data_IF_591072985007
#
_entry.id   IF_591072985007
#
_cell.length_a   1.000
_cell.length_b   1.000
_cell.length_c   1.000
_cell.angle_alpha   90.00
_cell.angle_beta   90.00
_cell.angle_gamma   90.00
#
_symmetry.space_group_name_H-M   'P 1'
#
loop_
_entity.id
_entity.type
_entity.pdbx_description
1 polymer ?
#
# COMPACT_ATOMS: atom_id res chain seq x y z
N UNK A 1 54.36 -7.60 -18.97
CA UNK A 1 53.88 -7.70 -17.51
C UNK A 1 52.81 -6.65 -17.45
N UNK A 2 50.99 -6.65 -18.24
CA UNK A 2 50.19 -5.96 -17.45
C UNK A 2 49.28 -6.24 -16.52
N UNK A 3 49.33 -6.01 -15.32
CA UNK A 3 48.59 -6.70 -14.51
C UNK A 3 47.14 -6.14 -14.94
N UNK A 4 46.16 -6.73 -14.96
CA UNK A 4 44.94 -6.28 -15.21
C UNK A 4 44.49 -5.97 -13.33
N UNK A 5 43.98 -5.25 -13.08
CA UNK A 5 43.21 -4.97 -11.83
C UNK A 5 41.82 -5.52 -11.72
N UNK A 6 41.73 -6.20 -11.29
CA UNK A 6 40.08 -7.10 -11.43
C UNK A 6 40.07 -6.06 -10.45
N UNK A 7 38.69 -5.76 -10.81
CA UNK A 7 37.84 -4.89 -9.76
C UNK A 7 36.95 -6.02 -8.94
N UNK A 8 37.44 -6.17 -7.93
CA UNK A 8 36.31 -7.13 -6.78
C UNK A 8 35.21 -6.08 -6.22
N UNK A 9 34.18 -5.86 -7.42
CA UNK A 9 32.75 -5.54 -6.84
C UNK A 9 32.78 -5.84 -5.60
N UNK A 10 32.83 -5.54 -4.30
CA UNK A 10 32.37 -5.95 -3.11
C UNK A 10 30.98 -6.15 -3.35
N UNK A 11 30.14 -7.13 -3.48
CA UNK A 11 28.65 -7.07 -3.21
C UNK A 11 28.11 -6.72 -2.22
N UNK A 12 27.41 -5.37 -2.28
CA UNK A 12 27.02 -4.33 -1.22
C UNK A 12 25.53 -5.49 -1.00
N UNK A 13 25.48 -5.28 0.95
CA UNK A 13 24.15 -5.95 0.94
C UNK A 13 23.03 -4.94 0.23
N UNK A 14 21.68 -5.61 0.25
CA UNK A 14 20.47 -5.14 -0.03
C UNK A 14 20.32 -3.29 0.85
N UNK A 15 20.41 -3.58 1.53
CA UNK A 15 20.49 -2.06 2.25
C UNK A 15 21.46 -1.01 1.94
N UNK A 16 22.83 -1.26 1.53
CA UNK A 16 23.91 -0.48 1.17
C UNK A 16 23.67 -0.54 -0.14
N UNK A 17 23.12 -1.31 -0.99
CA UNK A 17 23.44 -1.00 -2.21
C UNK A 17 22.20 0.10 -2.46
N UNK A 18 20.90 -0.38 -2.08
CA UNK A 18 19.66 1.00 -1.84
C UNK A 18 19.54 2.20 -1.59
N UNK A 19 20.69 2.65 -0.83
CA UNK A 19 21.05 3.41 -0.01
C UNK A 19 22.05 4.45 -1.27
N UNK A 20 23.35 3.35 -1.77
CA UNK A 20 23.74 3.96 -2.72
C UNK A 20 23.62 4.60 -4.05
N UNK A 21 22.36 3.87 -4.46
CA UNK A 21 21.29 4.41 -5.45
C UNK A 21 20.73 5.14 -5.31
N UNK A 22 19.93 5.36 -3.72
CA UNK A 22 18.86 6.67 -3.32
C UNK A 22 19.55 7.74 -3.15
N UNK A 23 21.32 7.97 -2.94
CA UNK A 23 22.04 9.25 -2.95
C UNK A 23 22.29 9.50 -4.12
N UNK A 24 22.73 8.58 -5.58
CA UNK A 24 22.55 9.45 -6.68
C UNK A 24 22.11 10.51 -7.36
N UNK A 25 22.83 11.88 -7.35
CA UNK A 25 22.54 12.75 -8.14
C UNK A 25 20.98 13.20 -9.22
N UNK A 26 21.17 11.46 -9.96
CA UNK A 26 20.03 11.97 -10.76
C UNK A 26 19.00 10.78 -10.00
N UNK A 27 18.74 10.53 -8.51
CA UNK A 27 17.47 9.94 -7.42
C UNK A 27 17.05 11.21 -7.20
N UNK A 28 15.66 11.77 -7.64
CA UNK A 28 15.27 12.85 -6.69
C UNK A 28 14.41 12.17 -5.55
N UNK A 29 15.01 12.97 -4.49
CA UNK A 29 13.82 12.23 -3.54
C UNK A 29 13.79 13.66 -2.23
N UNK A 30 12.57 12.94 -1.35
CA UNK A 30 13.23 14.14 -0.29
C UNK A 30 11.87 15.22 -0.50
N UNK A 31 11.81 16.22 0.41
CA UNK A 31 10.27 17.09 0.40
C UNK A 31 10.42 17.66 -0.39
N UNK A 32 11.73 18.33 -1.29
CA UNK A 32 11.12 19.39 -2.30
C UNK A 32 12.18 19.13 -3.12
N UNK A 33 12.60 18.17 -3.99
CA UNK A 33 13.61 18.07 -5.20
C UNK A 33 13.93 18.79 -6.20
N UNK A 34 12.85 19.68 -6.64
CA UNK A 34 12.74 20.82 -7.72
C UNK A 34 12.43 21.85 -6.68
N UNK A 35 12.73 23.17 -7.57
CA UNK A 35 12.85 24.78 -7.49
C UNK A 35 11.49 25.12 -6.73
N UNK A 36 11.37 25.95 -5.52
CA UNK A 36 10.07 26.13 -4.59
C UNK A 36 9.13 26.47 -5.57
N UNK A 37 9.47 27.39 -6.57
CA UNK A 37 8.27 28.10 -7.08
C UNK A 37 7.42 27.19 -8.26
N UNK A 38 8.01 25.71 -8.51
CA UNK A 38 7.22 25.01 -8.73
C UNK A 38 6.19 23.98 -8.35
N UNK A 39 7.03 23.73 -6.78
CA UNK A 39 5.97 23.29 -5.56
C UNK A 39 5.27 24.14 -5.35
N UNK A 40 5.07 25.70 -5.20
CA UNK A 40 4.05 26.34 -4.71
C UNK A 40 2.91 26.78 -6.26
N UNK A 41 3.56 26.68 -7.27
CA UNK A 41 2.81 26.23 -8.37
C UNK A 41 1.76 25.02 -8.45
N UNK A 42 2.29 23.92 -8.90
CA UNK A 42 1.92 22.66 -8.39
C UNK A 42 0.84 22.72 -7.46
N UNK A 43 0.74 23.15 -6.39
CA UNK A 43 0.05 23.14 -4.75
C UNK A 43 -0.99 23.73 -4.87
N UNK A 44 -1.22 25.01 -5.83
CA UNK A 44 -2.51 25.99 -6.39
C UNK A 44 -3.06 25.26 -7.41
N UNK A 45 -2.47 24.91 -8.56
CA UNK A 45 -2.70 23.52 -9.58
C UNK A 45 -4.29 22.58 -8.52
N UNK A 46 -3.20 21.82 -7.95
CA UNK A 46 -3.79 20.47 -6.94
C UNK A 46 -5.21 21.39 -6.12
N UNK A 47 -5.01 21.77 -5.70
CA UNK A 47 -6.02 22.65 -4.86
C UNK A 47 -7.30 23.39 -5.57
N UNK A 48 -7.01 23.63 -6.51
CA UNK A 48 -7.84 24.13 -7.73
C UNK A 48 -8.87 22.76 -8.12
N UNK A 49 -8.12 21.74 -8.82
CA UNK A 49 -8.69 20.78 -9.28
C UNK A 49 -8.83 19.44 -8.57
N UNK A 50 -8.60 19.46 -7.53
CA UNK A 50 -9.21 18.41 -6.20
C UNK A 50 -10.25 19.27 -5.60
N UNK A 51 -10.76 19.99 -5.54
CA UNK A 51 -12.04 20.98 -4.42
C UNK A 51 -13.22 20.10 -4.91
N UNK A 52 -14.08 20.00 -4.35
CA UNK A 52 -15.52 19.72 -3.99
C UNK A 52 -15.91 20.89 -3.42
N UNK A 53 -17.19 21.50 -4.11
CA UNK A 53 -17.90 22.16 -3.22
C UNK A 53 -18.76 22.25 -2.22
N UNK A 54 -19.44 20.86 -2.40
CA UNK A 54 -20.41 20.16 -1.75
C UNK A 54 -19.90 19.71 -0.77
N UNK A 55 -18.19 19.06 -0.66
CA UNK A 55 -17.69 18.73 0.37
C UNK A 55 -17.56 19.77 1.31
N UNK A 56 -16.69 20.84 0.73
CA UNK A 56 -16.84 21.81 1.65
C UNK A 56 -17.63 22.50 2.37
N UNK A 57 -19.22 22.74 1.69
CA UNK A 57 -20.27 23.00 2.24
C UNK A 57 -20.43 22.07 3.51
N UNK A 58 -20.79 20.61 3.21
CA UNK A 58 -20.26 19.95 4.44
C UNK A 58 -19.72 19.78 5.61
N UNK A 59 -18.23 20.14 5.01
CA UNK A 59 -17.56 20.66 5.87
C UNK A 59 -17.39 21.74 6.67
N UNK A 60 -18.28 22.91 6.62
CA UNK A 60 -18.46 23.62 7.11
C UNK A 60 -19.96 23.77 8.05
N UNK A 61 -20.69 22.73 7.87
CA UNK A 61 -21.91 22.10 8.64
C UNK A 61 -21.67 21.77 10.19
N UNK A 62 -22.08 22.02 11.16
CA UNK A 62 -21.78 21.29 12.32
C UNK A 62 -22.09 19.55 12.62
N UNK A 63 -22.97 19.18 11.97
CA UNK A 63 -23.35 18.26 11.45
C UNK A 63 -22.61 17.16 10.39
N UNK A 64 -21.68 17.97 9.62
CA UNK A 64 -21.45 17.61 8.23
C UNK A 64 -22.23 16.79 7.51
N UNK A 65 -23.26 17.28 7.74
CA UNK A 65 -24.32 16.76 6.59
C UNK A 65 -24.73 18.14 5.72
N UNK A 66 -25.52 17.58 4.37
CA UNK A 66 -26.05 18.59 3.48
C UNK A 66 -27.31 17.96 3.24
N UNK A 67 -28.44 18.80 2.81
CA UNK A 67 -29.96 18.53 2.69
C UNK A 67 -30.25 18.86 1.51
N UNK A 68 -30.59 17.54 0.03
CA UNK A 68 -30.61 18.30 -1.06
C UNK A 68 -32.13 17.46 -1.59
N UNK A 69 -32.76 18.26 -1.76
CA UNK A 69 -34.28 17.74 -2.62
C UNK A 69 -35.47 18.26 -1.95
N UNK A 70 -36.78 18.34 -1.94
CA UNK A 70 -37.92 18.61 -1.30
C UNK A 70 -38.97 17.57 -1.34
N UNK A 71 -39.57 17.56 0.05
CA UNK A 71 -40.68 16.63 0.56
C UNK A 71 -40.26 15.18 0.47
N UNK A 72 -40.74 14.08 -0.15
CA UNK A 72 -40.70 12.80 0.93
C UNK A 72 -39.67 12.52 -0.48
N UNK A 73 -38.83 13.40 -1.06
CA UNK A 73 -37.52 13.29 -2.11
C UNK A 73 -36.27 13.70 -1.38
N UNK A 74 -36.30 13.74 -0.44
CA UNK A 74 -35.50 14.54 0.77
C UNK A 74 -34.35 13.62 0.81
N UNK A 75 -33.18 13.65 0.69
CA UNK A 75 -31.76 13.00 0.98
C UNK A 75 -30.66 13.82 2.00
N UNK A 76 -30.56 13.40 2.67
CA UNK A 76 -29.20 13.97 3.78
C UNK A 76 -28.18 13.15 3.42
N UNK A 77 -27.67 13.95 2.92
CA UNK A 77 -25.87 13.73 2.84
C UNK A 77 -25.15 13.71 4.07
N UNK A 78 -24.38 12.72 4.79
CA UNK A 78 -23.68 12.63 6.02
C UNK A 78 -21.90 12.66 5.64
N UNK A 79 -21.03 13.63 5.69
CA UNK A 79 -19.21 13.22 5.38
C UNK A 79 -18.61 12.64 6.74
N UNK A 80 -18.00 11.57 6.23
CA UNK A 80 -17.61 11.13 7.55
C UNK A 80 -16.41 12.14 8.13
N UNK A 81 -16.06 11.72 9.34
CA UNK A 81 -15.08 12.94 10.06
C UNK A 81 -13.86 13.16 9.18
N UNK A 82 -12.92 11.70 8.96
CA UNK A 82 -11.99 11.98 8.26
C UNK A 82 -12.25 10.84 6.85
N UNK A 83 -11.94 11.87 5.90
CA UNK A 83 -11.74 11.29 4.44
C UNK A 83 -10.99 11.78 3.37
N UNK A 84 -10.91 11.27 2.09
CA UNK A 84 -10.23 11.78 0.76
C UNK A 84 -8.54 11.46 1.02
N UNK A 85 -7.81 12.12 0.68
CA UNK A 85 -6.08 12.14 0.32
C UNK A 85 -5.88 12.34 1.47
N UNK A 86 -4.98 11.18 1.63
CA UNK A 86 -3.55 11.66 3.00
C UNK A 86 -2.85 12.17 2.69
N UNK A 87 -1.44 12.70 3.41
CA UNK A 87 -0.67 13.69 3.02
C UNK A 87 0.28 12.85 2.49
N UNK A 88 0.62 11.63 3.07
CA UNK A 88 1.58 10.70 1.63
C UNK A 88 0.94 10.66 -0.07
N UNK A 89 -0.08 10.62 -0.23
CA UNK A 89 -1.13 10.72 -1.33
C UNK A 89 -0.73 12.08 -1.84
N UNK A 90 -1.02 13.22 -0.88
CA UNK A 90 -1.22 14.64 -1.61
C UNK A 90 0.58 14.73 -1.97
N UNK A 91 1.28 14.44 -1.28
CA UNK A 91 2.84 14.54 -1.54
C UNK A 91 3.26 13.99 -2.53
N UNK A 92 2.60 12.75 -2.84
CA UNK A 92 2.90 11.55 -4.17
C UNK A 92 2.47 12.43 -5.31
N UNK A 93 1.80 13.14 -5.18
CA UNK A 93 0.62 13.91 -6.85
C UNK A 93 1.45 14.89 -7.33
N UNK A 94 1.52 15.40 -5.95
CA UNK A 94 2.71 17.26 -5.81
C UNK A 94 4.00 16.49 -6.88
N UNK A 95 4.61 15.77 -5.98
CA UNK A 95 5.92 15.07 -6.86
C UNK A 95 5.91 14.94 -8.17
N UNK A 96 5.14 13.99 -8.14
CA UNK A 96 4.70 13.53 -9.82
C UNK A 96 4.29 14.55 -10.55
N UNK A 97 3.44 15.40 -10.30
CA UNK A 97 3.24 17.06 -10.94
C UNK A 97 4.39 17.80 -11.00
N UNK A 98 4.84 18.39 -10.08
CA UNK A 98 6.27 19.04 -10.30
C UNK A 98 7.43 18.26 -10.60
N UNK A 99 8.03 17.10 -10.86
CA UNK A 99 8.33 16.26 -11.86
C UNK A 99 8.18 16.79 -13.53
N UNK A 100 6.87 16.61 -13.66
CA UNK A 100 6.18 17.06 -14.89
C UNK A 100 6.48 18.70 -15.47
N UNK A 101 6.26 19.40 -14.73
CA UNK A 101 6.79 20.79 -14.55
C UNK A 101 8.11 21.22 -14.63
N UNK A 102 9.08 20.26 -13.55
CA UNK A 102 10.45 20.68 -14.34
C UNK A 102 11.45 20.03 -15.08
N UNK A 103 10.77 19.20 -15.63
CA UNK A 103 11.29 18.50 -16.93
C UNK A 103 10.05 18.66 -18.73
N UNK A 104 10.02 19.94 -18.70
CA UNK A 104 8.63 19.61 -19.80
C UNK A 104 8.93 18.91 -21.04
N UNK A 105 9.97 18.68 -21.59
CA UNK A 105 10.67 18.06 -22.97
C UNK A 105 10.91 16.65 -22.96
N UNK A 106 11.24 16.32 -21.36
CA UNK A 106 11.13 15.08 -21.23
C UNK A 106 10.54 13.69 -21.47
N UNK A 107 10.62 12.70 -21.61
CA UNK A 107 9.87 11.76 -22.00
C UNK A 107 9.69 11.19 -20.32
N UNK A 108 8.23 10.80 -20.00
CA UNK A 108 8.28 10.65 -18.85
C UNK A 108 7.89 9.10 -18.49
N UNK A 109 8.31 8.71 -17.89
CA UNK A 109 7.29 6.69 -17.26
C UNK A 109 6.59 6.97 -15.71
N UNK A 110 6.11 6.24 -15.81
CA UNK A 110 5.76 5.43 -14.31
C UNK A 110 5.50 4.06 -14.25
N UNK A 111 6.26 3.33 -13.34
CA UNK A 111 6.32 1.84 -12.88
C UNK A 111 5.27 1.48 -13.26
N UNK A 112 4.23 1.93 -12.41
CA UNK A 112 2.89 1.72 -11.51
C UNK A 112 1.75 2.94 -12.34
N UNK A 113 0.37 2.61 -11.59
CA UNK A 113 -0.49 3.19 -10.71
C UNK A 113 0.43 4.37 -9.79
N UNK A 114 0.12 5.93 -9.76
CA UNK A 114 1.05 6.61 -8.98
C UNK A 114 0.41 6.16 -7.26
N UNK A 115 -1.32 5.96 -7.74
CA UNK A 115 -1.66 5.19 -6.79
C UNK A 115 -2.97 4.76 -7.21
N UNK A 116 -3.45 3.72 -6.30
CA UNK A 116 -4.83 3.56 -6.79
C UNK A 116 -6.39 4.43 -7.38
N UNK A 117 -6.34 4.69 -7.53
CA UNK A 117 -7.05 6.37 -7.94
C UNK A 117 -6.86 6.66 -9.22
N UNK A 118 -8.07 6.30 -10.39
CA UNK A 118 -8.34 6.38 -11.73
C UNK A 118 -8.25 7.81 -11.89
N UNK A 119 -8.73 8.79 -11.43
CA UNK A 119 -8.93 10.14 -11.54
C UNK A 119 -7.14 10.64 -11.56
N UNK A 120 -6.54 10.10 -10.57
CA UNK A 120 -5.21 10.94 -10.68
C UNK A 120 -4.29 10.20 -11.51
N UNK A 121 -4.38 8.81 -12.15
CA UNK A 121 -3.61 8.07 -12.85
C UNK A 121 -4.09 9.08 -14.34
N UNK A 122 -5.65 8.97 -14.76
CA UNK A 122 -6.24 9.49 -15.46
C UNK A 122 -5.51 11.33 -15.96
N UNK A 123 -5.09 12.02 -14.93
CA UNK A 123 -4.57 13.20 -14.94
C UNK A 123 -3.03 12.97 -15.45
N UNK A 124 -2.65 12.21 -14.64
CA UNK A 124 -0.65 12.11 -15.31
C UNK A 124 -0.77 11.38 -16.73
N UNK A 125 -1.46 10.42 -16.99
CA UNK A 125 -1.99 10.33 -18.52
C UNK A 125 -1.93 11.76 -19.36
N UNK A 126 -3.02 12.53 -18.96
CA UNK A 126 -3.46 13.70 -19.63
C UNK A 126 -1.89 14.97 -19.54
N UNK A 127 -1.13 14.46 -19.05
CA UNK A 127 0.46 15.43 -18.57
C UNK A 127 1.32 14.44 -19.50
N UNK A 128 0.95 13.74 -19.97
CA UNK A 128 2.19 12.81 -21.42
C UNK A 128 2.93 11.70 -20.20
N UNK A 129 2.58 11.18 -18.89
CA UNK A 129 3.67 10.37 -18.25
C UNK A 129 2.96 8.98 -18.66
N UNK A 130 4.01 8.45 -18.94
CA UNK A 130 3.69 7.04 -19.78
C UNK A 130 3.87 6.00 -18.71
N UNK A 131 2.90 4.92 -18.42
CA UNK A 131 2.57 3.76 -17.89
C UNK A 131 3.07 3.13 -18.22
N UNK A 132 4.80 2.10 -17.02
CA UNK A 132 5.26 0.77 -17.73
C UNK A 132 4.49 -0.04 -18.10
N UNK A 133 4.22 -0.92 -19.04
CA UNK A 133 3.13 -2.32 -19.29
C UNK A 133 3.86 -3.44 -18.00
N UNK A 134 2.83 -4.03 -17.22
CA UNK A 134 3.08 -5.30 -16.91
C UNK A 134 2.41 -6.05 -17.42
N UNK A 135 3.29 -7.45 -17.69
CA UNK A 135 2.90 -8.35 -18.31
C UNK A 135 3.01 -9.56 -17.14
N UNK A 136 2.86 -10.70 -17.88
CA UNK A 136 2.69 -12.19 -16.92
C UNK A 136 4.35 -12.17 -16.37
N UNK A 137 5.34 -11.55 -17.01
CA UNK A 137 6.91 -12.16 -16.87
C UNK A 137 7.56 -10.84 -16.08
N UNK A 138 6.72 -9.59 -15.87
CA UNK A 138 6.76 -8.47 -14.96
C UNK A 138 6.67 -7.24 -15.79
N UNK A 139 7.29 -6.10 -15.55
CA UNK A 139 7.32 -5.00 -15.49
C UNK A 139 7.97 -4.94 -17.15
N UNK A 140 7.76 -4.35 -17.86
CA UNK A 140 8.62 -3.87 -19.28
C UNK A 140 9.02 -2.90 -19.26
N UNK A 141 10.65 -2.47 -19.17
CA UNK A 141 11.13 -1.52 -19.35
C UNK A 141 11.58 -1.72 -20.61
N UNK A 142 11.48 -1.77 -21.63
CA UNK A 142 12.35 -1.76 -23.09
C UNK A 142 11.97 -0.86 -23.38
N UNK A 143 11.04 -0.10 -23.38
CA UNK A 143 10.58 1.36 -23.76
C UNK A 143 11.24 2.63 -23.24
N UNK A 144 11.93 2.42 -22.00
CA UNK A 144 12.82 3.55 -20.90
C UNK A 144 13.91 3.41 -21.58
N UNK A 145 14.37 4.84 -21.68
CA UNK A 145 15.68 5.24 -22.26
C UNK A 145 16.58 5.73 -21.30
N UNK A 146 18.08 5.88 -21.92
CA UNK A 146 19.09 6.80 -21.00
C UNK A 146 18.48 7.95 -21.34
N UNK A 147 18.73 8.93 -19.99
CA UNK A 147 18.49 9.86 -19.97
C UNK A 147 16.83 10.67 -19.73
N UNK A 148 15.87 9.21 -19.86
CA UNK A 148 14.20 9.63 -19.62
C UNK A 148 14.32 10.08 -17.92
N UNK A 149 12.70 10.25 -17.83
CA UNK A 149 12.67 10.45 -16.45
C UNK A 149 11.33 9.12 -16.17
N UNK A 150 11.69 8.90 -14.97
CA UNK A 150 11.02 7.29 -14.40
C UNK A 150 10.33 7.70 -12.96
N UNK A 151 9.17 7.85 -12.67
CA UNK A 151 8.56 8.48 -11.40
C UNK A 151 8.24 6.92 -10.67
N UNK A 152 8.53 6.44 -9.41
CA UNK A 152 8.34 5.77 -8.63
C UNK A 152 7.03 5.95 -7.31
N UNK A 153 5.91 5.05 -7.63
CA UNK A 153 4.71 5.31 -6.98
C UNK A 153 4.55 5.31 -5.83
N UNK A 154 3.70 6.04 -4.88
CA UNK A 154 3.24 6.09 -4.06
C UNK A 154 3.48 5.34 -2.47
N UNK A 155 3.45 3.88 -2.99
CA UNK A 155 3.86 2.53 -2.77
C UNK A 155 5.01 2.12 -2.73
N UNK A 156 6.07 2.42 -3.60
CA UNK A 156 7.52 2.05 -3.65
C UNK A 156 7.81 1.42 -5.16
N UNK A 157 8.98 1.21 -5.08
CA UNK A 157 9.47 0.01 -6.01
C UNK A 157 10.10 -1.05 -5.64
N UNK A 158 10.62 -1.81 -5.89
CA UNK A 158 11.47 -3.00 -5.92
C UNK A 158 13.29 -2.46 -5.96
N UNK A 159 13.78 -3.46 -5.33
CA UNK A 159 15.07 -2.97 -5.07
C UNK A 159 15.88 -3.17 -6.24
N UNK A 160 15.36 -4.36 -7.24
CA UNK A 160 15.59 -4.96 -8.74
C UNK A 160 15.14 -3.64 -9.62
N UNK A 161 13.97 -3.00 -9.31
CA UNK A 161 13.31 -1.91 -10.20
C UNK A 161 14.17 -0.82 -10.20
N UNK A 162 15.09 -0.52 -8.85
CA UNK A 162 15.84 0.40 -8.32
C UNK A 162 17.26 -0.06 -9.12
N UNK A 163 17.68 -1.02 -9.02
CA UNK A 163 19.48 -0.86 -9.81
C UNK A 163 19.10 -1.07 -11.22
N UNK A 164 18.03 -1.38 -12.08
CA UNK A 164 17.51 -1.57 -13.48
C UNK A 164 17.42 -0.43 -13.40
N UNK A 165 16.97 0.68 -12.98
CA UNK A 165 16.86 2.16 -13.61
C UNK A 165 18.24 2.64 -13.64
N UNK A 166 18.48 2.46 -12.35
CA UNK A 166 20.24 3.09 -11.98
C UNK A 166 21.35 2.90 -12.97
N UNK A 167 21.15 1.59 -12.98
CA UNK A 167 21.80 1.22 -14.56
C UNK A 167 21.66 1.59 -15.85
N UNK A 168 20.09 1.58 -15.91
CA UNK A 168 19.58 2.62 -17.18
C UNK A 168 20.23 3.69 -17.42
N UNK A 169 20.52 4.80 -16.57
CA UNK A 169 21.00 5.96 -16.21
C UNK A 169 19.52 6.74 -16.62
N UNK A 170 18.48 6.59 -16.49
CA UNK A 170 17.40 7.37 -16.23
C UNK A 170 17.84 8.62 -14.85
N UNK A 171 16.72 9.02 -14.93
CA UNK A 171 16.40 10.23 -13.87
C UNK A 171 15.31 9.87 -13.00
N UNK A 172 15.17 9.29 -11.83
CA UNK A 172 14.57 8.61 -10.94
C UNK A 172 13.78 9.78 -10.15
N UNK A 173 12.56 9.93 -10.14
CA UNK A 173 11.37 10.85 -8.92
C UNK A 173 11.02 9.80 -8.22
N UNK A 174 11.41 9.75 -6.98
CA UNK A 174 10.64 9.27 -5.70
C UNK A 174 9.66 9.66 -5.07
N UNK A 175 8.52 9.14 -5.22
CA UNK A 175 7.28 9.33 -4.67
C UNK A 175 6.73 8.73 -3.65
N UNK A 176 7.86 7.75 -3.75
CA UNK A 176 7.20 6.80 -2.14
C UNK A 176 6.52 7.44 -0.94
N UNK A 177 5.57 6.72 -0.57
CA UNK A 177 5.04 7.49 1.03
C UNK A 177 6.12 7.43 1.65
N UNK A 178 6.55 8.58 2.83
CA UNK A 178 7.81 8.33 3.96
C UNK A 178 6.98 7.33 5.09
N UNK A 179 5.55 6.78 5.09
CA UNK A 179 5.56 5.77 5.93
C UNK A 179 5.74 4.69 5.40
N UNK A 180 5.49 4.43 3.90
CA UNK A 180 6.27 2.96 3.65
C UNK A 180 7.91 2.93 3.78
N UNK A 181 7.99 3.87 3.44
CA UNK A 181 9.88 4.52 3.85
C UNK A 181 9.90 3.78 4.92
N UNK A 182 9.51 4.13 6.14
CA UNK A 182 9.58 3.53 7.49
C UNK A 182 9.68 1.98 7.70
N UNK A 183 8.04 1.55 6.64
CA UNK A 183 8.57 -0.36 6.48
C UNK A 183 9.43 -0.62 6.06
N UNK A 184 10.38 0.12 5.44
CA UNK A 184 11.38 -0.31 4.81
C UNK A 184 12.85 -0.18 6.02
N UNK A 185 12.40 0.83 6.41
CA UNK A 185 13.50 1.51 7.60
C UNK A 185 13.56 0.06 8.83
N UNK A 186 12.67 -0.66 9.29
CA UNK A 186 12.17 -1.46 9.73
C UNK A 186 12.42 -3.16 9.30
N UNK A 187 12.22 -3.29 8.47
CA UNK A 187 12.57 -4.82 7.91
C UNK A 187 14.29 -4.76 7.69
N UNK A 188 14.53 -3.26 7.42
CA UNK A 188 16.14 -3.28 7.70
C UNK A 188 16.85 -3.68 9.14
N UNK A 189 15.82 -3.37 10.26
CA UNK A 189 16.26 -3.92 11.53
C UNK A 189 15.91 -5.20 11.69
N UNK A 190 15.02 -5.98 11.05
CA UNK A 190 14.99 -7.14 10.94
C UNK A 190 16.35 -7.82 10.52
N UNK A 191 16.75 -7.67 9.49
CA UNK A 191 17.74 -8.21 8.70
C UNK A 191 18.82 -8.12 9.36
N UNK A 192 19.50 -6.84 10.12
CA UNK A 192 20.43 -6.46 11.16
C UNK A 192 20.34 -7.69 11.88
N UNK A 193 19.60 -7.92 12.89
CA UNK A 193 19.17 -8.63 13.94
C UNK A 193 18.62 -10.33 13.91
N UNK A 194 19.40 -10.62 12.62
CA UNK A 194 18.86 -12.05 11.88
C UNK A 194 17.45 -12.45 12.18
N UNK A 195 16.58 -11.36 11.78
CA UNK A 195 15.52 -12.01 12.15
C UNK A 195 14.63 -12.11 10.54
N UNK A 196 13.78 -12.83 10.79
CA UNK A 196 12.80 -13.09 9.22
C UNK A 196 11.78 -11.91 9.50
N UNK A 197 11.54 -11.07 8.33
CA UNK A 197 10.84 -10.31 8.26
C UNK A 197 8.73 -11.06 8.18
N UNK A 198 7.72 -11.21 9.10
CA UNK A 198 6.55 -11.72 8.97
C UNK A 198 5.86 -10.29 8.28
N UNK A 199 5.37 -10.18 6.99
CA UNK A 199 4.75 -9.05 6.13
C UNK A 199 3.30 -9.02 6.14
N UNK A 200 2.52 -8.32 7.09
CA UNK A 200 1.15 -8.80 6.85
C UNK A 200 0.97 -7.85 5.97
N UNK A 201 0.38 -8.55 4.73
CA UNK A 201 -0.03 -7.70 3.58
C UNK A 201 -0.56 -8.94 2.52
N UNK A 202 -0.90 -8.10 1.53
CA UNK A 202 -1.44 -8.91 0.29
C UNK A 202 0.47 -9.30 -0.43
N UNK A 203 0.35 -10.64 -1.01
CA UNK A 203 1.77 -10.89 -1.49
C UNK A 203 1.28 -10.49 -2.55
N UNK A 204 0.52 -10.13 -3.70
CA UNK A 204 0.64 -9.55 -4.78
C UNK A 204 0.71 -7.94 -5.35
N UNK A 205 0.38 -7.24 -3.93
CA UNK A 205 0.47 -6.19 -3.81
C UNK A 205 1.26 -5.07 -3.85
N UNK A 206 1.44 -4.26 -4.94
CA UNK A 206 2.84 -3.43 -4.90
C UNK A 206 3.71 -3.14 -3.82
N UNK A 207 3.15 -2.51 -2.46
CA UNK A 207 3.46 -2.17 -1.56
C UNK A 207 4.64 -3.13 -0.75
N UNK A 208 3.42 -4.30 -1.05
CA UNK A 208 4.54 -6.01 0.18
C UNK A 208 5.32 -6.37 -0.84
N UNK A 209 5.54 -6.29 -2.30
CA UNK A 209 6.63 -7.12 -3.47
C UNK A 209 7.65 -5.63 -3.06
N UNK A 210 7.73 -4.49 -2.94
CA UNK A 210 8.34 -3.03 -2.59
C UNK A 210 9.36 -3.84 -1.45
N UNK A 211 8.28 -3.69 -0.33
CA UNK A 211 8.99 -4.56 1.04
C UNK A 211 9.61 -5.65 1.21
N UNK A 212 9.10 -6.59 0.45
CA UNK A 212 9.70 -7.96 0.24
C UNK A 212 10.66 -7.89 -0.32
N UNK A 213 10.82 -7.32 -1.32
CA UNK A 213 12.36 -7.12 -2.10
C UNK A 213 13.50 -6.42 -1.01
N UNK A 214 13.17 -6.10 -0.07
CA UNK A 214 14.14 -5.20 0.67
C UNK A 214 14.71 -6.00 1.98
N UNK A 215 14.08 -7.65 2.38
CA UNK A 215 14.48 -8.11 3.48
C UNK A 215 15.08 -9.30 2.50
N UNK A 216 16.32 -9.80 3.49
CA UNK A 216 16.54 -11.07 2.97
C UNK A 216 15.86 -12.64 3.43
N UNK A 217 15.64 -12.75 4.13
CA UNK A 217 14.34 -13.44 4.53
C UNK A 217 12.74 -13.17 4.67
N UNK A 218 12.01 -13.52 4.22
CA UNK A 218 10.36 -13.04 4.37
C UNK A 218 9.51 -14.36 4.17
N UNK A 219 8.29 -13.85 4.85
CA UNK A 219 6.87 -14.81 4.50
C UNK A 219 6.12 -13.53 4.34
N UNK A 220 5.17 -13.66 3.68
CA UNK A 220 4.19 -12.58 3.54
C UNK A 220 2.66 -12.90 4.46
N UNK A 221 2.53 -12.67 5.23
CA UNK A 221 0.17 -13.34 5.72
C UNK A 221 -0.45 -12.36 5.73
N UNK A 222 -1.44 -13.19 4.57
CA UNK A 222 -2.82 -12.15 4.90
C UNK A 222 -3.78 -11.69 5.63
N UNK A 223 -4.02 -12.39 6.57
CA UNK A 223 -5.31 -12.48 7.21
C UNK A 223 -4.98 -13.03 8.81
N UNK A 224 -5.40 -13.31 9.80
CA UNK A 224 -5.49 -14.22 10.69
C UNK A 224 -5.32 -15.54 10.20
N UNK A 225 -5.87 -16.26 9.50
CA UNK A 225 -6.30 -17.75 9.45
C UNK A 225 -4.62 -18.15 8.70
N UNK A 226 -3.93 -17.45 8.10
CA UNK A 226 -2.77 -17.68 7.82
C UNK A 226 -1.98 -17.28 8.54
N UNK A 227 -2.18 -16.34 9.55
CA UNK A 227 -1.04 -15.95 10.71
C UNK A 227 -1.40 -16.87 11.43
N UNK A 228 -2.39 -17.61 11.40
CA UNK A 228 -2.63 -19.00 12.70
C UNK A 228 -1.88 -20.71 12.22
N UNK A 229 -1.55 -20.63 10.76
CA UNK A 229 -0.91 -21.51 10.45
C UNK A 229 0.24 -21.23 10.72
N UNK A 230 1.30 -20.34 10.48
CA UNK A 230 2.14 -20.12 11.08
C UNK A 230 2.23 -20.07 12.72
N UNK A 231 1.54 -19.77 13.23
CA UNK A 231 1.69 -19.73 14.65
C UNK A 231 1.68 -21.20 15.43
N UNK A 232 0.37 -22.00 14.41
CA UNK A 232 0.72 -23.50 14.55
C UNK A 232 1.79 -23.98 14.11
N UNK A 233 3.25 -23.91 13.05
CA UNK A 233 4.08 -24.57 12.81
C UNK A 233 5.08 -23.99 13.67
N UNK A 234 4.87 -22.76 14.18
CA UNK A 234 6.31 -22.06 15.14
C UNK A 234 6.03 -23.22 16.33
N UNK A 235 4.38 -23.55 16.90
CA UNK A 235 4.37 -24.34 17.85
C UNK A 235 4.62 -25.70 18.01
N UNK A 236 4.91 -25.79 16.82
CA UNK A 236 4.43 -27.35 16.67
C UNK A 236 3.65 -28.23 16.63
N UNK A 237 2.06 -27.95 16.51
CA UNK A 237 1.06 -28.29 17.31
C UNK A 237 -0.01 -29.49 16.46
N UNK A 238 -0.04 -30.42 16.83
CA UNK A 238 -0.42 -31.08 16.23
C UNK A 238 -1.47 -31.12 14.51
N UNK A 239 -1.26 -31.27 13.68
CA UNK A 239 -1.94 -31.24 12.22
C UNK A 239 -1.30 -29.76 11.39
N UNK A 240 -0.13 -28.94 12.49
CA UNK A 240 -0.01 -28.10 11.53
C UNK A 240 0.87 -28.52 10.34
N UNK A 241 1.24 -27.47 9.36
CA UNK A 241 1.35 -27.74 8.19
C UNK A 241 2.90 -28.49 8.23
N UNK A 242 3.36 -29.25 7.23
CA UNK A 242 4.45 -29.90 7.41
C UNK A 242 5.73 -28.39 6.59
N UNK A 243 6.91 -28.61 6.58
CA UNK A 243 7.68 -27.75 5.50
C UNK A 243 7.22 -27.65 4.10
N UNK A 244 7.30 -28.43 3.62
CA UNK A 244 6.63 -28.87 2.09
C UNK A 244 5.04 -28.27 1.86
N UNK A 245 4.48 -28.36 2.91
CA UNK A 245 2.55 -28.09 2.75
C UNK A 245 3.02 -26.49 3.05
N UNK A 246 3.77 -25.91 3.77
CA UNK A 246 4.41 -24.72 4.41
C UNK A 246 4.90 -23.78 2.75
N UNK A 247 5.71 -24.44 2.63
CA UNK A 247 6.34 -24.01 1.21
C UNK A 247 5.91 -24.06 -0.11
N UNK A 248 4.59 -25.41 -0.41
CA UNK A 248 3.91 -25.09 -1.18
C UNK A 248 3.04 -23.67 -1.57
N UNK A 249 2.21 -24.11 -0.35
CA UNK A 249 1.28 -22.94 0.12
C UNK A 249 1.69 -21.63 -0.11
N UNK A 250 2.97 -21.10 0.04
CA UNK A 250 3.17 -19.73 0.30
C UNK A 250 4.48 -20.01 -0.66
N UNK A 251 4.12 -20.47 -1.49
CA UNK A 251 5.46 -20.27 -2.46
C UNK A 251 5.53 -18.90 -3.25
N UNK A 252 4.73 -18.29 -3.33
CA UNK A 252 4.24 -16.69 -3.92
C UNK A 252 5.03 -15.79 -2.84
N UNK A 253 4.86 -16.03 -1.74
CA UNK A 253 4.78 -15.24 -0.30
C UNK A 253 6.05 -15.81 0.43
N UNK A 254 6.98 -16.27 0.19
CA UNK A 254 8.01 -16.75 1.06
C UNK A 254 9.64 -15.88 -0.21
N UNK A 255 10.44 -15.40 0.34
CA UNK A 255 11.82 -15.29 0.07
C UNK A 255 12.76 -16.75 -0.86
N UNK A 256 13.10 -16.63 -1.47
CA UNK A 256 14.10 -17.44 -1.94
C UNK A 256 14.85 -18.28 -1.29
N UNK A 257 15.03 -19.74 -1.44
CA UNK A 257 15.92 -20.37 -0.56
C UNK A 257 14.93 -20.40 0.95
N UNK A 258 13.93 -20.28 1.52
CA UNK A 258 13.32 -19.92 2.72
C UNK A 258 12.84 -21.46 3.27
N UNK A 259 13.81 -21.56 4.06
CA UNK A 259 13.98 -22.75 4.91
C UNK A 259 12.98 -22.65 6.53
N UNK A 260 11.63 -23.20 6.57
CA UNK A 260 10.63 -22.67 7.76
C UNK A 260 11.49 -23.02 9.05
N UNK A 261 11.90 -24.32 9.49
CA UNK A 261 12.72 -24.42 10.30
C UNK A 261 13.99 -23.80 10.59
N UNK A 262 14.25 -23.11 9.77
CA UNK A 262 15.62 -21.85 10.73
C UNK A 262 15.13 -20.68 10.41
N UNK A 263 14.44 -19.77 9.39
CA UNK A 263 13.70 -18.65 8.72
C UNK A 263 12.99 -18.29 10.12
N UNK A 264 11.89 -19.56 10.91
CA UNK A 264 10.60 -18.73 11.32
C UNK A 264 11.07 -19.13 13.53
N UNK A 265 12.63 -19.24 13.06
CA UNK A 265 13.25 -18.99 14.63
C UNK A 265 13.24 -17.78 15.50
N UNK A 266 13.21 -16.72 14.32
CA UNK A 266 13.42 -15.13 15.03
C UNK A 266 12.60 -14.83 13.59
N UNK A 267 11.44 -13.83 14.24
CA UNK A 267 10.60 -12.93 13.23
C UNK A 267 10.20 -11.49 14.01
N UNK A 268 10.37 -11.14 13.02
CA UNK A 268 9.83 -9.67 12.70
C UNK A 268 9.09 -9.33 12.22
N UNK A 269 7.65 -8.93 12.75
CA UNK A 269 6.42 -8.46 11.66
C UNK A 269 6.33 -6.27 11.58
N UNK A 270 6.28 -6.75 9.80
CA UNK A 270 6.10 -5.47 9.56
C UNK A 270 4.74 -5.43 8.66
N UNK A 271 4.35 -4.61 8.29
CA UNK A 271 2.84 -4.34 7.83
C UNK A 271 3.00 -3.66 6.32
N UNK A 272 2.05 -4.13 5.55
CA UNK A 272 1.28 -2.98 4.62
C UNK A 272 0.73 -2.36 5.35
N UNK A 273 0.76 -0.94 4.65
CA UNK A 273 0.41 0.73 5.60
C UNK A 273 -0.89 0.69 5.32
N UNK A 274 -1.84 0.12 4.64
CA UNK A 274 -2.95 0.11 4.59
C UNK A 274 -3.84 -1.43 4.59
N UNK A 275 -3.41 -2.08 6.06
CA UNK A 275 -3.85 -3.61 6.11
C UNK A 275 -5.07 -2.72 7.35
N UNK A 276 -5.87 -3.86 7.71
CA UNK A 276 -6.80 -3.53 8.86
C UNK A 276 -6.02 -3.43 10.13
N UNK A 277 -6.16 -2.56 10.70
CA UNK A 277 -5.22 -2.09 12.20
C UNK A 277 -5.36 -3.27 13.48
N UNK A 278 -6.35 -3.77 13.25
CA UNK A 278 -6.80 -4.49 14.50
C UNK A 278 -6.66 -6.17 14.36
N UNK A 279 -6.69 -6.31 13.24
CA UNK A 279 -6.26 -7.65 12.92
C UNK A 279 -4.52 -7.80 12.72
N UNK A 280 -4.11 -6.17 12.28
CA UNK A 280 -2.47 -6.40 12.66
C UNK A 280 -1.91 -6.75 13.72
N UNK A 281 -2.95 -5.79 14.81
CA UNK A 281 -2.58 -6.46 16.57
C UNK A 281 -2.75 -7.23 16.57
N UNK A 282 -3.92 -8.63 16.26
CA UNK A 282 -3.95 -9.44 16.24
C UNK A 282 -2.87 -10.75 16.54
N UNK A 283 -2.40 -10.27 14.79
CA UNK A 283 -1.91 -11.37 14.59
C UNK A 283 -0.37 -11.09 14.56
N UNK A 284 -0.14 -9.94 15.53
CA UNK A 284 0.73 -9.23 16.20
C UNK A 284 1.25 -10.23 17.68
N UNK A 285 0.08 -9.96 18.31
CA UNK A 285 -0.24 -11.35 19.60
C UNK A 285 -0.08 -12.47 19.75
N UNK A 286 -1.10 -12.91 18.56
CA UNK A 286 -0.55 -14.10 17.97
C UNK A 286 0.81 -15.09 18.03
N UNK A 287 1.83 -14.61 17.05
CA UNK A 287 2.85 -14.27 16.55
C UNK A 287 3.47 -14.72 17.99
N UNK A 288 3.63 -13.71 18.60
CA UNK A 288 4.31 -13.31 19.85
C UNK A 288 3.84 -14.66 20.91
N UNK A 289 2.75 -14.92 21.42
CA UNK A 289 2.19 -16.30 21.79
C UNK A 289 2.57 -17.48 21.47
N UNK A 290 3.19 -17.54 20.47
CA UNK A 290 3.53 -18.55 19.59
C UNK A 290 4.75 -19.10 19.66
N UNK A 291 5.86 -17.40 19.67
CA UNK A 291 7.16 -17.74 20.16
C UNK A 291 7.25 -17.58 21.14
N UNK A 292 6.71 -17.29 22.32
CA UNK A 292 6.47 -17.70 23.71
C UNK A 292 6.37 -19.09 24.24
N UNK A 293 5.60 -19.66 23.56
CA UNK A 293 5.00 -20.89 24.37
C UNK A 293 5.73 -21.95 23.28
N UNK A 294 6.26 -21.83 22.40
CA UNK A 294 8.33 -22.68 21.84
C UNK A 294 9.03 -22.76 22.24
N UNK A 295 9.68 -21.42 22.27
CA UNK A 295 10.88 -20.83 23.14
C UNK A 295 10.89 -20.36 24.59
N UNK A 296 10.16 -20.22 25.03
CA UNK A 296 9.88 -19.34 26.55
C UNK A 296 10.00 -17.92 26.34
N UNK A 297 9.73 -17.19 27.58
CA UNK A 297 9.86 -15.86 27.65
C UNK A 297 11.22 -14.95 27.61
N UNK A 298 12.01 -15.66 28.13
CA UNK A 298 13.53 -15.44 27.78
C UNK A 298 13.93 -14.94 26.20
N UNK A 299 13.83 -16.71 25.67
CA UNK A 299 14.50 -16.53 24.42
C UNK A 299 13.15 -15.33 23.55
N UNK A 300 12.00 -16.13 23.50
CA UNK A 300 11.15 -14.54 22.84
C UNK A 300 11.87 -13.62 22.59
N UNK A 301 11.89 -12.70 23.86
CA UNK A 301 11.88 -11.60 23.80
C UNK A 301 13.56 -11.07 22.85
N UNK A 302 14.60 -12.06 22.92
CA UNK A 302 15.18 -12.04 21.33
C UNK A 302 14.71 -12.22 20.28
N UNK A 303 13.98 -13.46 20.10
CA UNK A 303 13.62 -13.91 18.69
C UNK A 303 12.77 -13.28 18.27
N UNK A 304 11.81 -12.19 18.69
CA UNK A 304 10.23 -11.56 18.03
C UNK A 304 10.58 -9.95 17.92
N UNK A 305 10.02 -9.36 17.59
CA UNK A 305 9.86 -7.64 17.41
C UNK A 305 8.43 -7.61 16.60
N UNK A 306 7.61 -6.94 17.09
CA UNK A 306 6.61 -6.22 16.15
C UNK A 306 6.60 -4.79 16.70
N UNK A 307 6.66 -3.74 15.29
CA UNK A 307 6.99 -2.69 15.19
C UNK A 307 5.32 -2.24 14.39
N UNK A 308 4.68 -1.29 15.01
CA UNK A 308 3.33 -0.72 14.37
C UNK A 308 3.59 0.49 13.31
N UNK A 309 3.48 -0.46 11.58
CA UNK A 309 4.03 0.31 10.55
C UNK A 309 2.96 0.39 9.56
N UNK A 310 1.64 0.43 10.44
CA UNK A 310 0.07 0.89 9.99
C UNK A 310 0.57 2.48 10.21
N UNK A 311 -0.23 3.23 8.91
CA UNK A 311 -0.35 4.35 8.83
C UNK A 311 -1.07 5.29 9.41
N UNK A 312 -1.20 6.16 9.85
CA UNK A 312 -1.61 7.54 11.00
C UNK A 312 -3.12 7.38 9.96
N UNK A 313 -3.03 7.78 9.04
CA UNK A 313 -3.86 7.78 8.00
C UNK A 313 -4.80 6.95 7.31
N UNK A 314 -4.16 5.60 7.65
CA UNK A 314 -5.22 4.22 7.41
C UNK A 314 -6.34 4.35 8.64
N UNK A 315 -5.06 4.35 10.51
CA UNK A 315 -6.09 3.93 11.52
C UNK A 315 -7.07 5.67 11.11
N UNK A 316 -6.87 6.31 11.09
CA UNK A 316 -7.76 7.75 11.79
C UNK A 316 -9.28 7.60 10.20
N UNK A 317 -9.20 7.63 9.27
CA UNK A 317 -10.20 6.68 8.10
C UNK A 317 -10.78 5.68 9.08
N UNK A 318 -10.39 4.66 9.13
CA UNK A 318 -10.93 3.44 10.08
C UNK A 318 -11.13 3.76 10.90
N UNK A 319 -11.06 4.35 12.01
CA UNK A 319 -12.26 5.10 13.24
C UNK A 319 -12.79 5.89 12.80
N UNK A 320 -13.11 6.99 11.85
CA UNK A 320 -13.90 7.72 11.27
C UNK A 320 -15.15 6.81 11.28
N UNK A 321 -15.24 5.61 10.23
CA UNK A 321 -15.98 4.94 9.50
C UNK A 321 -16.61 3.96 10.40
N UNK A 322 -15.69 3.41 11.87
CA UNK A 322 -16.05 3.18 12.83
C UNK A 322 -17.06 3.97 13.76
N UNK A 323 -16.97 4.79 13.76
CA UNK A 323 -18.13 5.71 14.64
C UNK A 323 -19.17 6.18 13.48
N UNK A 324 -18.94 6.12 12.47
CA UNK A 324 -20.29 6.39 12.16
C UNK A 324 -21.25 5.14 12.10
N UNK A 325 -20.46 4.08 12.48
CA UNK A 325 -21.45 2.95 11.54
C UNK A 325 -21.94 1.88 13.04
N UNK A 326 -21.10 2.45 14.15
CA UNK A 326 -21.20 1.94 15.20
C UNK A 326 -21.97 2.98 16.92
N UNK A 327 -21.47 4.50 16.39
CA UNK A 327 -21.85 5.58 16.91
C UNK A 327 -23.55 5.59 17.39
N UNK A 328 -23.08 7.45 18.02
CA UNK A 328 -24.83 7.38 18.00
C UNK A 328 -25.98 7.24 17.06
N UNK A 329 -25.46 8.10 15.78
CA UNK A 329 -26.02 8.43 14.81
C UNK A 329 -26.35 7.12 13.68
N UNK A 330 -25.61 5.76 13.89
CA UNK A 330 -25.44 5.09 13.58
C UNK A 330 -26.97 4.77 12.60
N UNK A 331 -27.82 4.99 13.40
CA UNK A 331 -29.14 4.05 12.79
C UNK A 331 -29.70 4.89 12.17
N UNK A 332 -29.30 5.86 11.51
CA UNK A 332 -30.19 7.26 10.75
C UNK A 332 -29.49 7.03 9.18
N UNK A 333 -28.31 6.60 9.61
CA UNK A 333 -27.71 5.69 7.85
C UNK A 333 -28.33 4.90 7.51
N UNK A 334 -29.30 5.49 6.45
CA UNK A 334 -29.79 4.46 5.15
C UNK A 334 -28.89 3.70 4.43
N UNK A 335 -27.49 4.23 3.93
CA UNK A 335 -26.45 3.28 3.16
C UNK A 335 -24.97 4.48 2.73
N UNK A 336 -23.91 3.50 3.02
CA UNK A 336 -22.95 4.42 2.97
C UNK A 336 -22.31 3.83 1.56
N UNK A 337 -21.33 5.65 1.58
CA UNK A 337 -20.55 5.12 -0.14
C UNK A 337 -19.16 5.38 0.34
N UNK A 338 -18.44 4.26 0.23
CA UNK A 338 -17.32 4.15 -0.10
C UNK A 338 -16.87 4.52 -1.21
N UNK A 339 -15.75 6.01 -1.69
CA UNK A 339 -15.46 6.29 -2.99
C UNK A 339 -13.61 6.37 -3.10
N UNK A 340 -13.81 5.31 -3.74
CA UNK A 340 -11.95 5.20 -4.19
C UNK A 340 -11.98 4.01 -5.36
N UNK A 341 -10.46 4.18 -6.01
CA UNK A 341 -9.98 2.84 -6.60
C UNK A 341 -10.48 1.53 -6.53
N UNK A 342 -10.97 0.93 -7.16
CA UNK A 342 -11.17 -0.59 -7.28
C UNK A 342 -10.00 -1.53 -6.02
N UNK A 343 -9.15 -1.24 -6.58
CA UNK A 343 -7.40 -1.59 -6.68
C UNK A 343 -7.05 -1.16 -5.21
N UNK A 344 -7.39 -0.24 -4.80
CA UNK A 344 -6.91 0.54 -3.07
C UNK A 344 -7.42 -0.08 -2.40
N UNK A 345 -6.46 -0.93 -1.78
CA UNK A 345 -6.85 -1.72 -0.53
C UNK A 345 -7.45 -1.02 0.98
N UNK A 346 -6.68 0.13 1.18
CA UNK A 346 -7.26 1.28 2.06
C UNK A 346 -8.80 1.45 2.65
N UNK A 347 -9.57 1.69 0.50
CA UNK A 347 -10.87 1.91 0.64
C UNK A 347 -11.40 0.63 0.47
N UNK A 348 -11.29 -0.67 0.08
CA UNK A 348 -11.20 -1.75 0.80
C UNK A 348 -11.68 -1.97 1.78
N UNK A 349 -10.75 -1.99 2.92
CA UNK A 349 -11.06 -2.38 4.47
C UNK A 349 -11.95 -1.22 4.52
N UNK A 350 -12.02 0.26 4.38
CA UNK A 350 -13.57 1.12 4.63
C UNK A 350 -14.81 0.90 4.44
N UNK A 351 -14.76 -0.35 2.66
CA UNK A 351 -16.12 -0.74 2.61
C UNK A 351 -16.28 -2.14 3.42
N UNK A 352 -15.15 -2.71 4.28
CA UNK A 352 -15.71 -3.72 5.03
C UNK A 352 -16.35 -3.39 6.47
N UNK A 353 -15.63 -2.38 6.83
CA UNK A 353 -15.91 -1.96 8.13
C UNK A 353 -17.91 -1.48 8.27
N UNK A 354 -18.07 -1.23 7.47
CA UNK A 354 -19.79 -0.76 7.69
C UNK A 354 -20.15 -2.53 7.24
N UNK A 355 -19.93 -3.10 6.15
CA UNK A 355 -20.62 -4.50 6.28
C UNK A 355 -20.46 -5.04 7.45
N UNK A 356 -19.57 -5.21 7.87
CA UNK A 356 -19.20 -6.08 8.93
C UNK A 356 -19.91 -5.33 10.40
N UNK A 357 -20.63 -4.23 10.72
CA UNK A 357 -21.22 -3.62 11.23
C UNK A 357 -22.92 -3.88 11.01
N UNK A 358 -22.95 -4.66 9.79
CA UNK A 358 -24.45 -5.26 9.20
C UNK A 358 -24.97 -3.87 8.60
N UNK A 359 -24.35 -2.76 8.46
CA UNK A 359 -24.93 -1.62 7.15
C UNK A 359 -24.60 -1.83 6.03
N UNK A 360 -25.91 -1.05 5.03
CA UNK A 360 -25.67 -1.25 3.58
C UNK A 360 -24.32 -0.67 3.22
N UNK A 361 -23.40 -0.57 2.42
CA UNK A 361 -22.22 0.04 1.66
C UNK A 361 -22.03 -0.47 0.55
N UNK A 362 -21.84 0.56 -0.02
CA UNK A 362 -21.29 0.52 -1.44
C UNK A 362 -19.93 1.11 -1.91
N UNK A 363 -19.03 0.44 -2.52
CA UNK A 363 -17.99 0.65 -2.85
C UNK A 363 -17.97 1.37 -4.82
N UNK A 364 -17.27 2.74 -4.63
CA UNK A 364 -17.98 3.52 -6.40
C UNK A 364 -16.21 4.03 -6.72
N UNK A 365 -15.98 3.81 -7.75
CA UNK A 365 -14.91 3.78 -8.10
C UNK A 365 -14.93 5.46 -9.24
N UNK A 366 -15.87 5.55 -9.53
CA UNK A 366 -15.89 6.77 -10.32
C UNK A 366 -17.33 7.55 -10.63
N UNK A 367 -17.83 8.37 -10.79
CA UNK A 367 -19.02 8.84 -11.03
C UNK A 367 -18.70 9.08 -12.53
N UNK A 368 -19.45 8.23 -13.04
CA UNK A 368 -19.47 8.57 -15.00
C UNK A 368 -20.44 9.85 -15.32
N UNK A 369 -20.50 11.23 -15.39
CA UNK A 369 -20.85 11.93 -16.13
C UNK A 369 -22.40 11.59 -16.91
N UNK A 370 -23.64 12.11 -16.86
CA UNK A 370 -24.46 11.21 -17.42
C UNK A 370 -25.11 12.25 -18.62
N UNK A 371 -24.89 12.16 -19.53
CA UNK A 371 -25.68 12.64 -20.76
C UNK A 371 -26.79 11.96 -21.26
N UNK A 372 -27.62 10.65 -20.57
CA UNK A 372 -28.79 11.06 -20.33
C UNK A 372 -29.35 9.90 -19.12
N UNK A 373 -30.42 10.24 -18.72
CA UNK A 373 -31.60 10.25 -17.68
C UNK A 373 -31.54 8.81 -16.77
N UNK A 374 -31.16 7.33 -17.67
CA UNK A 374 -31.62 6.30 -17.29
C UNK A 374 -30.96 5.10 -17.30
N UNK A 375 -29.77 5.68 -17.32
CA UNK A 375 -28.48 3.87 -17.02
C UNK A 375 -28.39 3.98 -15.51
N UNK A 376 -28.05 2.75 -14.65
CA UNK A 376 -27.60 2.47 -13.67
C UNK A 376 -26.58 2.76 -13.40
N UNK A 377 -26.19 3.44 -12.39
CA UNK A 377 -25.06 3.22 -11.52
C UNK A 377 -24.36 1.67 -11.53
N UNK A 378 -22.84 2.18 -12.05
CA UNK A 378 -22.38 0.69 -12.26
C UNK A 378 -21.66 1.22 -10.76
N UNK A 379 -22.46 0.39 -9.80
CA UNK A 379 -21.70 -0.05 -8.35
C UNK A 379 -21.34 -1.95 -8.45
N UNK A 380 -20.06 -2.20 -7.83
CA UNK A 380 -20.01 -3.38 -7.53
C UNK A 380 -20.76 -3.12 -5.68
N UNK A 381 -21.54 -4.32 -6.01
CA UNK A 381 -22.01 -4.91 -4.39
C UNK A 381 -21.14 -5.83 -4.18
N UNK A 382 -20.37 -6.01 -3.07
CA UNK A 382 -19.64 -6.93 -3.10
C UNK A 382 -20.95 -7.71 -2.38
N UNK A 383 -21.40 -9.01 -2.83
CA UNK A 383 -22.36 -9.79 -2.34
C UNK A 383 -21.87 -10.38 -1.00
N UNK A 384 -22.83 -10.18 -0.10
CA UNK A 384 -22.46 -10.41 1.49
C UNK A 384 -22.16 -12.38 1.37
N UNK A 385 -20.37 -11.91 1.60
CA UNK A 385 -19.99 -13.16 2.55
C UNK A 385 -20.06 -13.84 3.36
N UNK A 386 -21.01 -15.32 2.54
CA UNK A 386 -21.89 -16.01 3.38
C UNK A 386 -20.37 -16.95 4.19
N UNK A 387 -20.42 -16.64 5.13
CA UNK A 387 -19.58 -17.26 6.04
C UNK A 387 -19.59 -18.62 6.24
N UNK A 388 -19.39 -19.30 5.32
CA UNK A 388 -19.72 -21.14 4.88
C UNK A 388 -18.72 -21.42 3.78
N UNK A 389 -17.69 -21.50 3.85
CA UNK A 389 -16.90 -23.03 3.79
C UNK A 389 -16.22 -22.88 2.77
N UNK A 390 -15.01 -22.90 3.03
CA UNK A 390 -13.57 -22.63 2.02
C UNK A 390 -14.13 -23.42 0.78
N UNK A 391 -13.88 -23.21 -0.57
CA UNK A 391 -13.33 -23.97 -1.61
C UNK A 391 -13.73 -22.82 -2.58
N UNK A 392 -12.90 -22.29 -3.20
CA UNK A 392 -12.86 -21.20 -4.89
C UNK A 392 -12.00 -20.37 -4.49
N UNK A 393 -10.57 -20.28 -4.96
CA UNK A 393 -9.50 -19.12 -5.60
C UNK A 393 -10.83 -17.80 -6.03
N UNK A 394 -10.95 -16.65 -5.13
CA UNK A 394 -11.05 -15.59 -6.14
C UNK A 394 -9.91 -14.94 -6.57
N UNK A 395 -9.77 -14.98 -7.37
CA UNK A 395 -8.26 -14.15 -8.15
C UNK A 395 -8.72 -12.49 -7.71
N UNK A 396 -8.00 -11.78 -6.95
CA UNK A 396 -8.12 -10.54 -7.34
C UNK A 396 -6.26 -10.35 -6.79
#
# INVERSE_FOLDING_TARGET
MSARMEESSVMLDKRSERRRIMSAPNFKRGGSPFDKDIHQDVAKKMSEKFKGELVEQMRQSDLREIVKGEGPRQVTFKLAKEYGFCWGVDRSIELAWAAREAYPDQTMHITNELIHNPAVNEMLEGMDVKFIEKTAEGKRFDTVKEGEVVILPAFGASLEEMQLLDKRGVTVVDTTCPWVSKVWTTVDKYTKADRTSVIHGKWAHEESIATASMCDHYIIVKDMDEAQEIASYIMQEPGALTDEQLLEKYKNAVSKGFDPKKHLRRIGIANQTTMYKKETQAIGRLLEKAMVARYGPEEAADNFAAFDTICDATQVRQDAITEMTVGPDADELDLILVVGGWDSSNTGHLLEIPIHNGKVAYHINKVRARTRASAPLRHALLRPIRLGRCGGAAKY
#
